data_IF_513314701245
#
_entry.id   IF_513314701245
#
_cell.length_a   1.000
_cell.length_b   1.000
_cell.length_c   1.000
_cell.angle_alpha   90.00
_cell.angle_beta   90.00
_cell.angle_gamma   90.00
#
_symmetry.space_group_name_H-M   'P 1'
#
loop_
_entity.id
_entity.type
_entity.pdbx_description
1 polymer ?
#
# COMPACT_ATOMS: atom_id res chain seq x y z
N UNK A 1 -51.42 41.92 13.68
CA UNK A 1 -51.26 41.37 12.72
C UNK A 1 -49.77 40.76 12.29
N UNK A 2 -49.19 42.30 12.21
CA UNK A 2 -47.55 42.19 11.88
C UNK A 2 -46.76 41.94 12.73
N UNK A 3 -46.97 41.81 13.88
CA UNK A 3 -45.83 40.76 15.01
C UNK A 3 -46.21 38.92 14.09
N UNK A 4 -46.67 38.71 13.71
CA UNK A 4 -47.24 37.49 13.52
C UNK A 4 -46.14 36.92 12.58
N UNK A 5 -46.18 37.72 10.96
CA UNK A 5 -45.97 37.74 9.91
C UNK A 5 -44.66 37.83 10.07
N UNK A 6 -43.82 38.11 11.12
CA UNK A 6 -42.36 38.17 11.43
C UNK A 6 -41.92 37.17 11.79
N UNK A 7 -42.51 36.33 12.82
CA UNK A 7 -42.48 35.09 13.28
C UNK A 7 -42.24 33.60 12.58
N UNK A 8 -43.37 34.12 11.48
CA UNK A 8 -43.13 32.89 10.35
C UNK A 8 -42.01 33.04 9.68
N UNK A 9 -41.77 34.05 9.08
CA UNK A 9 -39.96 34.64 8.00
C UNK A 9 -39.32 34.11 9.24
N UNK A 10 -38.75 34.23 10.22
CA UNK A 10 -37.51 34.19 11.27
C UNK A 10 -37.55 32.22 11.50
N UNK A 11 -39.02 31.82 11.45
CA UNK A 11 -38.79 30.38 11.41
C UNK A 11 -38.35 29.81 10.37
N UNK A 12 -38.83 29.89 8.97
CA UNK A 12 -38.44 29.40 8.07
C UNK A 12 -37.01 29.64 7.46
N UNK A 13 -36.49 30.75 7.67
CA UNK A 13 -34.86 30.49 7.36
C UNK A 13 -34.38 30.01 8.25
N UNK A 14 -34.76 29.07 9.49
CA UNK A 14 -33.56 28.57 10.73
C UNK A 14 -33.56 27.23 9.70
N UNK A 15 -34.66 26.97 9.07
CA UNK A 15 -35.13 25.38 9.38
C UNK A 15 -34.16 25.18 7.84
N UNK A 16 -34.39 26.20 6.47
CA UNK A 16 -33.06 26.25 5.32
C UNK A 16 -31.63 25.87 5.53
N UNK A 17 -31.60 26.66 6.57
CA UNK A 17 -29.68 26.86 7.05
C UNK A 17 -29.47 25.57 7.61
N UNK A 18 -30.17 25.12 8.19
CA UNK A 18 -30.03 23.53 9.01
C UNK A 18 -29.72 22.13 8.03
N UNK A 19 -30.40 22.09 7.10
CA UNK A 19 -30.92 20.99 6.13
C UNK A 19 -29.39 21.61 4.99
N UNK A 20 -29.34 23.03 4.80
CA UNK A 20 -27.72 23.15 4.02
C UNK A 20 -26.47 22.28 4.71
N UNK A 21 -26.58 22.79 5.54
CA UNK A 21 -24.78 22.86 6.70
C UNK A 21 -25.18 21.11 7.06
N UNK A 22 -26.31 20.31 7.14
CA UNK A 22 -26.35 18.91 7.55
C UNK A 22 -25.70 18.26 5.94
N UNK A 23 -26.56 18.60 4.88
CA UNK A 23 -26.26 17.72 3.87
C UNK A 23 -24.71 18.20 3.12
N UNK A 24 -23.88 19.45 3.53
CA UNK A 24 -22.89 19.81 2.98
C UNK A 24 -21.73 19.08 4.06
N UNK A 25 -22.00 18.55 5.28
CA UNK A 25 -20.89 17.98 6.09
C UNK A 25 -21.31 16.47 5.71
N UNK A 26 -22.39 15.89 5.26
CA UNK A 26 -22.35 14.38 4.65
C UNK A 26 -21.48 14.36 3.64
N UNK A 27 -21.74 15.59 3.06
CA UNK A 27 -20.42 15.00 1.45
C UNK A 27 -19.42 15.54 1.70
N UNK A 28 -18.93 16.84 2.92
CA UNK A 28 -17.76 16.49 3.21
C UNK A 28 -16.93 14.73 3.90
N UNK A 29 -17.59 14.56 4.47
CA UNK A 29 -17.34 12.96 5.14
C UNK A 29 -17.16 12.31 4.21
N UNK A 30 -18.05 12.19 3.21
CA UNK A 30 -17.81 11.45 2.14
C UNK A 30 -16.33 11.18 0.87
N UNK A 31 -16.43 12.79 0.89
CA UNK A 31 -15.47 12.58 0.09
C UNK A 31 -14.44 12.73 1.05
N UNK A 32 -13.49 12.95 2.40
CA UNK A 32 -12.86 12.68 2.99
C UNK A 32 -12.80 11.27 3.06
N UNK A 33 -13.49 11.05 3.30
CA UNK A 33 -13.54 9.11 3.35
C UNK A 33 -13.06 8.88 1.80
N UNK A 34 -13.60 9.54 0.43
CA UNK A 34 -13.04 8.91 -0.60
C UNK A 34 -11.61 9.07 -0.64
N UNK A 35 -11.20 10.20 -0.58
CA UNK A 35 -9.38 10.77 -0.42
C UNK A 35 -8.68 10.28 0.50
N UNK A 36 -9.70 9.48 1.92
CA UNK A 36 -8.49 8.67 2.60
C UNK A 36 -8.63 7.22 1.93
N UNK A 37 -9.54 6.94 0.75
CA UNK A 37 -9.41 5.71 0.74
C UNK A 37 -8.03 5.65 -0.47
N UNK A 38 -8.39 6.68 -1.50
CA UNK A 38 -7.56 6.82 -2.29
C UNK A 38 -6.00 7.11 -2.36
N UNK A 39 -6.17 7.60 -0.97
CA UNK A 39 -4.50 8.14 -0.56
C UNK A 39 -3.89 6.68 0.40
N UNK A 40 -4.78 5.90 1.04
CA UNK A 40 -4.52 4.59 1.92
C UNK A 40 -3.70 3.77 0.34
N UNK A 41 -2.34 4.05 0.78
CA UNK A 41 -1.50 3.15 -0.15
C UNK A 41 -1.26 2.19 0.35
N UNK A 42 -0.61 0.62 0.12
CA UNK A 42 -0.19 -0.41 0.75
C UNK A 42 0.91 0.19 1.34
N UNK A 43 1.39 0.79 2.49
CA UNK A 43 2.64 0.93 3.09
C UNK A 43 3.12 -0.31 3.29
N UNK A 44 3.80 -1.35 2.41
CA UNK A 44 4.97 -2.49 2.40
C UNK A 44 5.92 -2.21 3.33
N UNK A 45 6.08 -3.36 4.20
CA UNK A 45 7.58 -3.28 4.79
C UNK A 45 8.62 -3.14 3.31
N UNK A 46 9.93 -2.78 3.90
CA UNK A 46 10.80 -2.72 3.00
C UNK A 46 11.39 -4.29 3.24
N UNK A 47 11.98 -4.67 1.97
CA UNK A 47 12.57 -5.93 1.72
C UNK A 47 13.68 -6.58 2.97
N UNK A 48 13.25 -7.37 2.67
CA UNK A 48 14.94 -7.89 4.04
C UNK A 48 16.16 -7.43 3.36
N UNK A 49 17.71 -7.41 4.27
CA UNK A 49 18.42 -7.02 3.84
C UNK A 49 18.84 -8.54 2.79
N UNK A 50 19.03 -9.82 3.28
CA UNK A 50 19.05 -10.88 2.18
C UNK A 50 18.54 -10.67 1.04
N UNK A 51 17.29 -10.34 0.59
CA UNK A 51 16.24 -10.42 -0.53
C UNK A 51 17.24 -9.42 -1.40
N UNK A 52 18.02 -8.01 -0.82
CA UNK A 52 18.13 -7.21 -1.93
C UNK A 52 19.66 -7.37 -2.10
N UNK A 53 20.52 -8.63 -1.56
CA UNK A 53 21.93 -8.66 -2.03
C UNK A 53 21.80 -9.11 -3.66
N UNK A 54 22.64 -9.05 -4.12
CA UNK A 54 23.04 -9.13 -5.50
C UNK A 54 23.84 -10.79 -5.63
N UNK A 55 23.25 -11.41 -6.43
CA UNK A 55 23.84 -12.62 -6.83
C UNK A 55 25.13 -12.55 -6.72
N UNK A 56 26.43 -13.35 -6.00
CA UNK A 56 27.60 -13.51 -5.93
C UNK A 56 28.33 -13.40 -7.27
N UNK A 57 29.66 -13.32 -8.17
CA UNK A 57 30.26 -13.28 -9.04
C UNK A 57 30.78 -14.52 -8.76
N UNK A 58 30.98 -15.76 -10.07
CA UNK A 58 32.09 -16.61 -10.14
C UNK A 58 33.40 -16.28 -10.78
N UNK A 59 34.37 -16.20 -9.75
CA UNK A 59 35.72 -15.85 -11.22
C UNK A 59 36.71 -16.82 -10.80
N UNK A 60 36.80 -17.32 -11.93
CA UNK A 60 38.27 -18.77 -12.05
C UNK A 60 38.85 -18.34 -11.68
N UNK A 61 39.38 -19.69 -11.15
CA UNK A 61 40.77 -19.91 -10.39
C UNK A 61 41.86 -20.04 -11.18
N UNK A 62 42.82 -19.47 -10.83
CA UNK A 62 44.41 -20.03 -11.77
C UNK A 62 44.56 -21.68 -11.41
N UNK A 63 44.86 -22.57 -12.65
CA UNK A 63 45.23 -23.92 -12.58
C UNK A 63 43.35 -24.51 -12.20
N UNK A 64 42.29 -24.12 -12.16
CA UNK A 64 40.90 -24.95 -12.18
C UNK A 64 40.75 -25.32 -13.25
N UNK A 65 39.87 -26.34 -13.44
CA UNK A 65 39.51 -27.25 -14.81
C UNK A 65 38.54 -26.23 -15.42
N UNK A 66 38.30 -26.28 -16.32
CA UNK A 66 37.16 -25.13 -17.43
C UNK A 66 35.67 -25.59 -16.87
N UNK A 67 35.80 -27.07 -16.48
CA UNK A 67 34.22 -27.13 -16.34
C UNK A 67 34.10 -26.80 -14.35
N UNK A 68 34.58 -26.88 -13.63
CA UNK A 68 35.01 -25.99 -12.00
C UNK A 68 33.99 -25.13 -12.04
N UNK A 69 34.63 -24.31 -12.68
CA UNK A 69 34.22 -22.06 -12.75
C UNK A 69 32.53 -22.79 -13.49
N UNK A 70 32.09 -23.48 -14.02
CA UNK A 70 31.29 -23.85 -14.64
C UNK A 70 29.86 -24.41 -14.05
N UNK A 71 30.60 -25.37 -12.56
CA UNK A 71 29.80 -26.48 -11.98
C UNK A 71 29.38 -24.96 -10.93
N UNK A 72 30.47 -23.86 -10.20
CA UNK A 72 30.11 -23.23 -9.12
C UNK A 72 29.65 -22.37 -9.51
N UNK A 73 29.47 -21.68 -10.44
CA UNK A 73 28.44 -20.83 -11.19
C UNK A 73 27.08 -21.50 -11.29
N UNK A 74 26.58 -22.17 -11.80
CA UNK A 74 25.81 -23.46 -11.98
C UNK A 74 25.02 -23.47 -10.05
N UNK A 75 25.86 -23.63 -9.06
CA UNK A 75 25.38 -24.00 -8.02
C UNK A 75 24.89 -22.76 -7.55
N UNK A 76 25.45 -21.40 -7.34
CA UNK A 76 25.39 -20.23 -7.11
C UNK A 76 24.15 -19.54 -7.53
N UNK A 77 23.81 -19.57 -9.05
CA UNK A 77 22.73 -19.32 -10.20
C UNK A 77 21.39 -20.28 -9.14
N UNK A 78 21.61 -21.32 -8.84
CA UNK A 78 20.22 -22.34 -8.54
C UNK A 78 20.09 -21.98 -7.14
N UNK A 79 21.11 -20.98 -5.85
CA UNK A 79 21.01 -20.51 -4.54
C UNK A 79 20.22 -19.38 -4.97
N UNK A 80 20.72 -18.97 -5.84
CA UNK A 80 20.25 -17.34 -5.81
C UNK A 80 18.61 -17.78 -6.42
N UNK A 81 18.26 -18.51 -7.45
CA UNK A 81 16.78 -18.88 -7.74
C UNK A 81 16.44 -18.90 -6.88
N UNK A 82 16.82 -20.00 -6.02
CA UNK A 82 15.92 -20.55 -5.23
C UNK A 82 15.40 -19.42 -3.75
N UNK A 83 16.52 -18.54 -3.67
CA UNK A 83 16.46 -17.53 -2.68
C UNK A 83 15.07 -16.32 -3.13
N UNK A 84 15.41 -16.18 -4.44
CA UNK A 84 14.83 -15.19 -5.12
C UNK A 84 13.24 -15.32 -5.18
N UNK A 85 12.99 -16.94 -5.17
CA UNK A 85 11.70 -17.42 -5.29
C UNK A 85 10.73 -17.21 -3.39
N UNK A 86 12.13 -17.57 -2.97
CA UNK A 86 11.59 -17.29 -1.19
C UNK A 86 11.19 -16.04 -1.22
N UNK A 87 12.09 -15.20 -1.93
CA UNK A 87 11.44 -13.92 -0.84
C UNK A 87 10.56 -13.18 -1.73
N UNK A 88 10.19 -13.64 -2.85
CA UNK A 88 8.73 -13.27 -3.83
C UNK A 88 7.49 -14.13 -2.96
N UNK A 89 7.63 -15.40 -2.39
CA UNK A 89 6.61 -15.62 -1.54
C UNK A 89 6.32 -14.82 -0.40
N UNK A 90 7.59 -14.67 0.47
CA UNK A 90 7.50 -13.61 1.37
C UNK A 90 6.75 -12.46 1.07
N UNK A 91 6.79 -12.04 0.04
CA UNK A 91 6.50 -10.39 -0.19
C UNK A 91 4.93 -10.77 -0.94
N UNK A 92 4.56 -12.32 -1.41
CA UNK A 92 3.18 -12.02 -1.57
C UNK A 92 2.74 -12.48 -0.86
N UNK A 93 2.66 -12.96 0.52
CA UNK A 93 2.16 -13.40 2.05
C UNK A 93 1.96 -11.68 2.66
N UNK A 94 2.81 -11.07 2.47
CA UNK A 94 2.97 -9.87 3.31
C UNK A 94 1.83 -8.70 2.51
N UNK A 95 2.22 -9.07 1.13
CA UNK A 95 1.15 -8.35 0.51
C UNK A 95 -0.17 -8.58 0.99
N UNK A 96 -0.73 -9.51 1.17
CA UNK A 96 -1.89 -10.24 1.33
C UNK A 96 -2.52 -9.89 2.38
N UNK A 97 -1.63 -9.93 3.59
CA UNK A 97 -1.83 -9.66 5.12
C UNK A 97 -2.60 -8.29 4.89
N UNK A 98 -1.60 -6.98 4.67
CA UNK A 98 -1.72 -6.20 4.32
C UNK A 98 -3.00 -5.38 3.51
N UNK A 99 -3.52 -6.07 2.57
CA UNK A 99 -4.49 -5.79 1.43
C UNK A 99 -5.62 -6.29 1.98
N UNK A 100 -5.45 -7.24 3.52
CA UNK A 100 -7.04 -8.15 4.11
C UNK A 100 -7.05 -7.05 5.14
N UNK A 101 -6.59 -5.67 5.37
CA UNK A 101 -6.73 -5.22 6.67
C UNK A 101 -6.00 -5.52 7.76
N UNK A 102 -5.60 -6.61 7.83
CA UNK A 102 -5.41 -7.41 9.39
C UNK A 102 -3.80 -6.65 9.54
N UNK A 103 -3.98 -5.94 10.12
CA UNK A 103 -3.06 -5.32 11.16
C UNK A 103 -2.68 -5.51 12.70
#
# INVERSE_FOLDING_TARGET
MRTIAILIFLAGVSATLTGCASSEKARLDTAAAEVGRQAAGVNLPEWPQYCREPMPKVVPKLDEPVWGSQKRWEITRENDINRDGWCADFYGSVRAEFGAGKQ
#
